data_IF_280036736684
#
_entry.id   IF_280036736684
#
_cell.length_a   1.000
_cell.length_b   1.000
_cell.length_c   1.000
_cell.angle_alpha   90.00
_cell.angle_beta   90.00
_cell.angle_gamma   90.00
#
_symmetry.space_group_name_H-M   'P 1'
#
loop_
_entity.id
_entity.type
_entity.pdbx_description
1 polymer ?
#
# COMPACT_ATOMS: atom_id res chain seq x y z
N UNK A 1 -23.30 -23.61 -23.72
CA UNK A 1 -22.96 -21.87 -23.40
C UNK A 1 -21.60 -20.99 -24.38
N UNK A 2 -20.55 -21.24 -24.58
CA UNK A 2 -20.12 -20.08 -25.66
C UNK A 2 -20.96 -20.22 -26.78
N UNK A 3 -21.70 -21.23 -27.41
CA UNK A 3 -22.06 -21.22 -28.98
C UNK A 3 -23.74 -20.36 -28.91
N UNK A 4 -23.92 -20.19 -27.67
CA UNK A 4 -25.37 -19.92 -27.72
C UNK A 4 -25.46 -18.81 -27.42
N UNK A 5 -24.50 -17.82 -26.74
CA UNK A 5 -24.88 -16.28 -26.25
C UNK A 5 -23.16 -15.91 -26.61
N UNK A 6 -22.68 -16.59 -27.72
CA UNK A 6 -21.21 -15.46 -28.02
C UNK A 6 -20.18 -14.93 -27.42
N UNK A 7 -20.38 -15.06 -26.14
CA UNK A 7 -19.72 -14.57 -24.72
C UNK A 7 -18.50 -15.50 -24.98
N UNK A 8 -17.60 -14.73 -25.29
CA UNK A 8 -15.70 -15.29 -25.54
C UNK A 8 -15.58 -14.89 -23.94
N UNK A 9 -14.89 -15.32 -23.50
CA UNK A 9 -14.52 -15.19 -21.51
C UNK A 9 -12.46 -15.50 -22.06
N UNK A 10 -11.80 -14.29 -22.34
CA UNK A 10 -10.95 -13.99 -22.38
C UNK A 10 -10.01 -13.77 -20.93
N UNK A 11 -9.60 -14.58 -20.50
CA UNK A 11 -9.11 -13.74 -19.05
C UNK A 11 -7.32 -14.03 -19.08
N UNK A 12 -7.03 -12.36 -19.59
CA UNK A 12 -6.12 -11.95 -19.80
C UNK A 12 -5.66 -11.25 -18.05
N UNK A 13 -4.02 -11.99 -17.64
CA UNK A 13 -3.65 -11.88 -16.54
C UNK A 13 -2.34 -11.32 -17.11
N UNK A 14 -2.74 -9.38 -16.26
CA UNK A 14 -1.61 -8.79 -17.16
C UNK A 14 0.00 -9.24 -16.56
N UNK A 15 0.91 -8.98 -17.34
CA UNK A 15 2.27 -9.44 -17.16
C UNK A 15 2.70 -8.26 -16.30
N UNK A 16 2.87 -8.81 -14.74
CA UNK A 16 3.46 -7.44 -13.95
C UNK A 16 4.80 -7.89 -13.83
N UNK A 17 5.12 -8.65 -14.97
CA UNK A 17 6.92 -8.53 -14.58
C UNK A 17 8.00 -7.50 -15.44
N UNK A 18 7.02 -7.20 -16.48
CA UNK A 18 8.11 -6.71 -17.78
C UNK A 18 8.00 -4.71 -17.77
N UNK A 19 7.18 -4.13 -16.85
CA UNK A 19 7.26 -3.14 -17.15
C UNK A 19 7.51 -1.97 -15.50
N UNK A 20 7.81 -2.94 -14.31
CA UNK A 20 7.82 -2.28 -12.79
C UNK A 20 9.12 -2.32 -12.47
N UNK A 21 10.45 -1.41 -12.50
CA UNK A 21 11.40 -1.68 -12.26
C UNK A 21 11.49 -1.88 -10.46
N UNK A 22 10.60 -2.41 -9.93
CA UNK A 22 10.56 -2.30 -8.31
C UNK A 22 11.24 -3.82 -8.46
N UNK A 23 12.61 -3.98 -7.91
CA UNK A 23 13.13 -5.31 -7.62
C UNK A 23 13.54 -5.39 -6.25
N UNK A 24 12.61 -5.85 -5.28
CA UNK A 24 12.88 -6.13 -3.94
C UNK A 24 14.61 -5.95 -3.60
N UNK A 25 14.64 -5.17 -2.61
CA UNK A 25 16.37 -5.54 -2.24
C UNK A 25 16.53 -5.62 -0.60
N UNK A 26 16.60 -6.59 -0.18
CA UNK A 26 17.09 -6.69 0.97
C UNK A 26 17.34 -5.37 2.36
N UNK A 27 18.54 -4.86 1.69
CA UNK A 27 18.80 -3.85 2.30
C UNK A 27 17.71 -2.17 2.36
N UNK A 28 17.40 -2.39 1.57
CA UNK A 28 16.53 -1.13 1.20
C UNK A 28 15.07 -1.10 1.99
N UNK A 29 13.88 -2.92 1.54
CA UNK A 29 13.28 -2.98 1.72
C UNK A 29 12.88 -3.04 2.79
N UNK A 30 13.83 -4.12 3.80
CA UNK A 30 13.30 -4.60 5.36
C UNK A 30 14.04 -3.45 5.96
N UNK A 31 13.63 -3.18 6.96
CA UNK A 31 13.65 -2.39 8.14
C UNK A 31 13.69 -2.91 9.91
N UNK A 32 14.81 -3.37 10.34
CA UNK A 32 14.87 -3.30 11.93
C UNK A 32 14.31 -2.38 12.61
N UNK A 33 13.56 -2.31 12.99
CA UNK A 33 13.31 -1.13 14.08
C UNK A 33 12.91 -1.44 15.76
N UNK A 34 13.08 -0.35 16.73
CA UNK A 34 12.85 -0.85 18.06
C UNK A 34 11.30 -0.88 17.71
N UNK A 35 10.52 -1.51 18.62
CA UNK A 35 9.36 -1.58 18.89
C UNK A 35 8.48 -0.13 19.08
N UNK A 36 9.10 0.28 19.52
CA UNK A 36 8.95 1.78 20.41
C UNK A 36 8.52 2.85 18.62
N UNK A 37 9.46 2.54 17.73
CA UNK A 37 9.67 3.15 16.49
C UNK A 37 8.77 2.56 15.66
N UNK A 38 8.05 1.05 15.82
CA UNK A 38 7.67 1.15 14.93
C UNK A 38 6.37 1.47 14.00
N UNK A 39 5.66 1.93 14.90
CA UNK A 39 4.61 2.77 13.55
C UNK A 39 4.82 4.16 13.36
N UNK A 40 5.89 4.57 13.77
CA UNK A 40 6.56 5.93 13.38
C UNK A 40 7.20 5.10 12.25
N UNK A 41 8.19 4.50 12.15
CA UNK A 41 8.52 3.82 10.81
C UNK A 41 7.62 3.61 9.97
N UNK A 42 6.43 3.21 10.10
CA UNK A 42 5.10 2.89 8.80
C UNK A 42 4.68 4.01 8.64
N UNK A 43 4.75 5.07 9.43
CA UNK A 43 3.94 6.26 9.04
C UNK A 43 4.77 7.13 8.13
N UNK A 44 6.26 6.97 8.45
CA UNK A 44 7.28 7.93 7.57
C UNK A 44 6.81 7.37 5.64
N UNK A 45 7.05 6.02 6.28
CA UNK A 45 7.13 5.25 4.95
C UNK A 45 5.85 5.22 4.13
N UNK A 46 4.44 5.14 4.51
CA UNK A 46 3.44 6.10 3.94
C UNK A 46 3.33 7.10 3.64
N UNK A 47 3.92 8.37 4.56
CA UNK A 47 4.39 9.10 3.89
C UNK A 47 4.86 9.51 3.18
N UNK A 48 5.86 8.70 2.69
CA UNK A 48 7.23 8.79 1.50
C UNK A 48 6.72 8.46 0.41
N UNK A 49 5.67 7.85 -0.10
CA UNK A 49 4.73 7.57 -0.94
C UNK A 49 3.18 8.18 -1.42
N UNK A 50 2.68 8.49 -0.57
CA UNK A 50 2.22 9.78 -0.52
C UNK A 50 1.95 11.36 -0.88
N UNK A 51 3.88 11.82 -0.46
CA UNK A 51 3.97 12.85 -0.46
C UNK A 51 4.98 12.74 -1.99
N UNK A 52 4.79 12.92 -2.78
CA UNK A 52 5.82 12.27 -3.97
C UNK A 52 7.12 13.48 -3.97
N UNK A 53 8.45 12.58 -4.12
CA UNK A 53 9.71 13.47 -4.60
C UNK A 53 9.51 13.07 -6.09
N UNK A 54 8.84 12.64 -6.78
CA UNK A 54 8.55 12.32 -8.40
C UNK A 54 7.44 12.98 -8.84
N UNK A 55 7.37 14.45 -9.42
CA UNK A 55 6.59 14.38 -10.21
C UNK A 55 5.20 13.82 -10.64
N UNK A 56 4.07 14.10 -9.52
CA UNK A 56 2.57 14.62 -10.14
C UNK A 56 1.73 13.17 -10.00
N UNK A 57 2.20 11.63 -9.50
CA UNK A 57 1.54 10.98 -9.18
C UNK A 57 1.07 10.66 -7.48
N UNK A 58 0.10 10.70 -6.87
CA UNK A 58 0.01 10.40 -5.51
C UNK A 58 -0.27 8.53 -5.72
N UNK A 59 0.31 8.01 -5.41
CA UNK A 59 0.30 6.29 -5.09
C UNK A 59 -0.72 6.03 -4.15
N UNK A 60 -1.61 5.07 -3.87
CA UNK A 60 -2.35 4.22 -3.31
C UNK A 60 -1.50 3.51 -2.14
N UNK A 61 -0.95 3.29 -1.38
CA UNK A 61 -0.63 2.69 -0.19
C UNK A 61 -1.02 1.50 0.48
N UNK A 62 -0.91 0.30 0.25
CA UNK A 62 -1.53 -0.90 1.15
C UNK A 62 -0.55 -1.45 1.99
N UNK A 63 -1.23 -1.24 3.45
CA UNK A 63 -0.44 -1.96 4.80
C UNK A 63 -1.32 -2.82 5.28
N UNK A 64 -0.29 -4.20 5.36
CA UNK A 64 -0.87 -5.50 6.01
C UNK A 64 0.17 -5.70 7.40
N UNK A 65 -1.03 -5.99 8.19
CA UNK A 65 -0.80 -6.28 9.53
C UNK A 65 -0.85 -8.54 9.45
N UNK A 66 -0.15 -8.89 10.40
CA UNK A 66 -0.63 -10.49 10.54
C UNK A 66 -1.95 -10.66 10.90
N UNK A 67 -1.81 -9.87 12.20
CA UNK A 67 -2.95 -9.77 12.82
C UNK A 67 -4.31 -8.61 12.83
N UNK A 68 -5.29 -8.94 13.32
CA UNK A 68 -6.46 -7.86 13.25
C UNK A 68 -5.90 -6.58 14.29
N UNK A 69 -5.42 -7.63 15.52
CA UNK A 69 -4.91 -6.78 16.96
C UNK A 69 -4.16 -5.77 16.37
N UNK A 70 -3.10 -6.16 15.69
CA UNK A 70 -1.98 -5.21 15.66
C UNK A 70 -2.16 -3.84 14.50
N UNK A 71 -3.47 -4.58 13.44
CA UNK A 71 -4.01 -3.47 12.40
C UNK A 71 -4.87 -2.34 13.53
N UNK A 72 -6.00 -2.66 14.12
CA UNK A 72 -6.64 -2.15 15.24
C UNK A 72 -5.44 -0.83 16.04
N UNK A 73 -4.57 -1.55 16.45
CA UNK A 73 -3.52 -0.83 17.14
C UNK A 73 -3.17 0.43 16.22
N UNK A 74 -2.65 0.05 15.43
CA UNK A 74 -2.08 1.15 14.41
C UNK A 74 -3.19 1.93 14.07
N UNK A 75 -4.03 1.41 13.49
CA UNK A 75 -5.49 2.57 12.98
C UNK A 75 -6.11 3.25 14.03
N UNK A 76 -5.98 2.87 15.32
CA UNK A 76 -6.23 3.70 16.57
C UNK A 76 -4.89 4.65 17.34
N UNK A 77 -3.67 4.52 16.76
CA UNK A 77 -2.33 5.65 17.24
C UNK A 77 -2.52 6.89 16.31
N UNK A 78 -2.07 7.32 17.38
CA UNK A 78 -1.46 8.72 16.82
C UNK A 78 -0.92 9.04 15.60
N UNK A 79 -0.19 7.76 15.48
CA UNK A 79 0.90 7.87 14.09
C UNK A 79 -0.08 8.02 12.29
N UNK A 80 -1.75 7.33 12.72
CA UNK A 80 -2.71 7.23 11.62
C UNK A 80 -3.48 8.13 11.72
N UNK A 81 -3.95 9.22 12.93
CA UNK A 81 -4.68 10.36 13.05
C UNK A 81 -4.91 11.15 11.68
N UNK A 82 -3.10 11.84 11.42
CA UNK A 82 -3.61 12.52 10.05
C UNK A 82 -3.24 12.00 8.78
N UNK A 83 -3.38 11.01 8.49
CA UNK A 83 -3.75 10.00 7.41
C UNK A 83 -5.33 9.98 7.68
N UNK A 84 -5.76 9.15 8.56
CA UNK A 84 -7.44 9.31 8.60
C UNK A 84 -8.43 10.39 8.26
N UNK A 85 -8.19 11.56 8.78
CA UNK A 85 -9.07 12.99 8.34
C UNK A 85 -8.64 13.35 6.94
N UNK A 86 -7.64 13.05 6.69
CA UNK A 86 -7.34 13.67 5.11
C UNK A 86 -8.33 12.53 4.06
N UNK A 87 -8.55 11.31 4.62
CA UNK A 87 -9.73 10.16 3.78
C UNK A 87 -11.17 10.86 4.19
N UNK A 88 -11.30 11.44 4.96
CA UNK A 88 -12.83 12.43 5.52
C UNK A 88 -12.87 13.50 4.58
N UNK A 89 -12.41 14.38 4.45
CA UNK A 89 -12.45 15.78 3.66
C UNK A 89 -12.88 15.39 2.26
N UNK A 90 -12.84 14.54 1.78
CA UNK A 90 -13.04 14.52 0.02
C UNK A 90 -14.84 14.52 -0.48
N UNK A 91 -15.16 15.11 0.08
CA UNK A 91 -17.30 14.44 -0.48
C UNK A 91 -17.40 15.17 -1.89
#
# INVERSE_FOLDING_TARGET
MEKEYHISKYTYMPSLFSKNQLAFTEKADIFIVDENDYFITLKKEIDNWLVEKTQGAKRAVLVFFETKKQLMEFYESPNFSEIKYDAICND
#
